data_IF_182654012886
#
_entry.id   IF_182654012886
#
_cell.length_a   1.000
_cell.length_b   1.000
_cell.length_c   1.000
_cell.angle_alpha   90.00
_cell.angle_beta   90.00
_cell.angle_gamma   90.00
#
_symmetry.space_group_name_H-M   'P 1'
#
loop_
_entity.id
_entity.type
_entity.pdbx_description
1 polymer ?
#
# COMPACT_ATOMS: atom_id res chain seq x y z
N UNK A 1 -11.50 13.95 31.99
CA UNK A 1 -10.68 13.05 30.86
C UNK A 1 -11.17 13.33 29.52
N UNK A 2 -10.48 14.03 28.72
CA UNK A 2 -11.15 14.18 27.17
C UNK A 2 -10.58 13.16 26.22
N UNK A 3 -11.20 11.85 25.97
CA UNK A 3 -11.22 10.89 24.61
C UNK A 3 -11.19 11.76 23.13
N UNK A 4 -9.81 12.19 23.46
CA UNK A 4 -9.46 12.89 21.94
C UNK A 4 -9.66 11.43 21.06
N UNK A 5 -11.06 11.70 20.45
CA UNK A 5 -11.65 10.90 19.09
C UNK A 5 -10.60 11.14 18.08
N UNK A 6 -9.49 10.65 17.83
CA UNK A 6 -8.49 10.81 16.59
C UNK A 6 -9.59 10.21 15.50
N UNK A 7 -10.42 11.24 15.12
CA UNK A 7 -11.10 10.91 13.29
C UNK A 7 -9.90 11.32 12.91
N UNK A 8 -9.05 10.08 12.41
CA UNK A 8 -8.11 9.99 11.02
C UNK A 8 -9.11 10.05 9.80
N UNK A 9 -9.70 11.23 9.61
CA UNK A 9 -9.80 11.72 8.40
C UNK A 9 -8.94 11.10 7.24
N UNK A 10 -9.19 10.11 6.53
CA UNK A 10 -7.94 9.64 5.51
C UNK A 10 -7.44 10.71 4.82
N UNK A 11 -6.90 11.76 5.33
CA UNK A 11 -6.29 13.42 4.41
C UNK A 11 -6.13 12.80 3.25
N UNK A 12 -6.65 13.06 2.21
CA UNK A 12 -6.36 13.02 0.40
C UNK A 12 -5.62 13.77 0.06
N UNK A 13 -4.80 13.08 -0.12
CA UNK A 13 -3.60 14.05 -0.84
C UNK A 13 -2.86 13.48 -2.14
N UNK A 14 -2.52 14.73 -2.71
CA UNK A 14 -1.87 14.92 -4.33
C UNK A 14 -0.92 13.93 -4.08
N UNK A 15 0.08 12.44 -4.39
CA UNK A 15 0.66 11.62 -4.40
C UNK A 15 1.43 11.63 -5.73
N UNK A 16 2.59 11.93 -6.20
CA UNK A 16 3.71 12.09 -7.37
C UNK A 16 4.38 11.48 -7.02
N UNK A 17 5.08 10.83 -8.58
CA UNK A 17 6.38 10.29 -8.03
C UNK A 17 7.40 9.70 -7.12
N UNK A 18 7.96 10.05 -6.58
CA UNK A 18 9.41 10.02 -4.89
C UNK A 18 8.45 9.62 -4.04
N UNK A 19 7.11 10.58 -3.81
CA UNK A 19 6.24 11.18 -2.44
C UNK A 19 5.38 9.65 -2.55
N UNK A 20 5.20 9.73 -3.66
CA UNK A 20 3.74 8.27 -4.29
C UNK A 20 4.29 6.69 -4.08
N UNK A 21 5.78 6.97 -4.32
CA UNK A 21 6.35 5.20 -4.54
C UNK A 21 7.04 5.24 -3.17
N UNK A 22 7.12 6.33 -2.13
CA UNK A 22 7.27 6.33 -0.59
C UNK A 22 6.66 5.28 -0.12
N UNK A 23 4.93 6.00 -0.84
CA UNK A 23 3.74 5.76 0.26
C UNK A 23 3.39 3.88 -0.45
N UNK A 24 3.68 3.57 -1.21
CA UNK A 24 3.38 2.56 -2.11
C UNK A 24 4.54 1.52 -1.39
N UNK A 25 5.74 1.85 -1.07
CA UNK A 25 6.68 0.86 -0.35
C UNK A 25 5.98 0.46 1.14
N UNK A 26 5.59 1.76 1.64
CA UNK A 26 5.55 1.44 3.27
C UNK A 26 3.51 0.92 3.52
N UNK A 27 3.12 1.06 2.10
CA UNK A 27 2.04 -0.11 2.37
C UNK A 27 2.12 -1.11 2.06
N UNK A 28 2.58 -1.64 0.79
CA UNK A 28 2.60 -2.97 0.04
C UNK A 28 3.88 -3.49 0.27
N UNK A 29 4.90 -2.86 0.84
CA UNK A 29 5.96 -4.13 1.29
C UNK A 29 5.68 -5.13 2.10
N UNK A 30 6.04 -5.89 1.98
CA UNK A 30 5.81 -7.16 3.10
C UNK A 30 7.03 -7.63 3.99
N UNK A 31 6.79 -7.60 5.51
CA UNK A 31 8.24 -7.87 6.21
C UNK A 31 9.41 -7.13 6.26
N UNK A 32 10.48 -7.54 6.01
CA UNK A 32 11.94 -6.46 5.75
C UNK A 32 11.83 -6.31 4.42
N UNK A 33 11.02 -6.83 3.31
CA UNK A 33 11.31 -6.05 1.70
C UNK A 33 11.12 -5.00 1.64
N UNK A 34 11.75 -4.03 0.32
CA UNK A 34 11.73 -2.49 -0.03
C UNK A 34 11.04 -2.85 -1.11
N UNK A 35 10.80 -4.00 -2.15
CA UNK A 35 9.79 -4.36 -3.29
C UNK A 35 8.61 -4.15 -2.63
N UNK A 36 7.59 -3.58 -3.10
CA UNK A 36 6.23 -3.97 -2.90
C UNK A 36 5.34 -4.67 -3.58
N UNK A 37 5.19 -5.19 -3.39
CA UNK A 37 3.97 -6.31 -4.04
C UNK A 37 2.42 -5.57 -4.23
N UNK A 38 2.46 -5.79 -5.70
CA UNK A 38 1.07 -4.89 -6.14
C UNK A 38 0.16 -5.58 -6.83
N UNK A 39 -0.74 -5.52 -7.16
CA UNK A 39 -1.89 -6.03 -8.31
C UNK A 39 -3.04 -5.24 -8.66
N UNK A 40 -3.11 -5.42 -9.78
CA UNK A 40 -4.35 -4.54 -10.56
C UNK A 40 -3.32 -3.37 -11.12
N UNK A 41 -4.50 -2.60 -11.85
CA UNK A 41 -3.30 -1.36 -12.99
C UNK A 41 -2.88 -0.43 -12.08
N UNK A 42 -1.39 -0.88 -11.34
CA UNK A 42 -0.68 -0.07 -10.47
C UNK A 42 -0.43 1.63 -11.52
N UNK A 43 -0.30 1.67 -12.79
CA UNK A 43 -0.23 2.68 -13.09
C UNK A 43 -1.26 3.70 -13.41
N UNK A 44 -2.84 2.95 -13.75
CA UNK A 44 -4.15 3.93 -13.43
C UNK A 44 -3.89 4.59 -11.88
N UNK A 45 -3.49 3.79 -10.67
CA UNK A 45 -3.38 4.11 -9.25
C UNK A 45 -2.56 5.45 -9.26
N UNK A 46 -1.12 5.16 -9.98
CA UNK A 46 -0.34 5.82 -10.05
C UNK A 46 -1.42 7.57 -10.76
N UNK A 47 -1.55 7.40 -12.27
CA UNK A 47 -2.25 8.63 -12.24
C UNK A 47 -3.55 9.54 -11.75
N UNK A 48 -4.07 8.21 -11.08
CA UNK A 48 -5.39 9.13 -9.86
C UNK A 48 -4.79 9.84 -8.41
N UNK A 49 -4.11 8.94 -7.81
CA UNK A 49 -3.27 9.92 -7.04
C UNK A 49 -2.78 10.99 -7.14
N UNK A 50 -1.93 11.01 -8.42
CA UNK A 50 -1.25 12.39 -8.74
C UNK A 50 -2.39 13.47 -9.42
N UNK A 51 -3.13 13.31 -9.92
CA UNK A 51 -4.05 14.02 -10.63
C UNK A 51 -5.55 14.69 -9.57
N UNK A 52 -5.82 13.59 -8.90
CA UNK A 52 -6.77 13.78 -7.45
C UNK A 52 -6.85 13.91 -6.43
N UNK A 53 -5.14 13.04 -6.19
CA UNK A 53 -4.83 12.89 -4.89
C UNK A 53 -5.70 11.60 -4.19
N UNK A 54 -5.41 10.85 -3.34
CA UNK A 54 -5.20 9.73 -2.52
C UNK A 54 -4.96 9.36 -1.33
N UNK A 55 -5.28 8.44 -0.65
CA UNK A 55 -4.70 8.49 0.87
C UNK A 55 -4.02 6.68 0.83
N UNK A 56 -3.64 6.42 1.88
CA UNK A 56 -3.20 5.03 2.68
C UNK A 56 -4.26 3.94 1.77
N UNK A 57 -5.67 3.80 2.20
CA UNK A 57 -6.62 2.89 2.06
C UNK A 57 -6.33 2.99 0.12
N UNK A 58 -6.61 3.92 -0.40
CA UNK A 58 -6.14 3.92 -1.55
C UNK A 58 -5.64 2.79 -2.31
N UNK A 59 -4.34 3.12 -1.62
CA UNK A 59 -2.76 2.44 -1.88
C UNK A 59 -3.02 0.84 -1.21
N UNK A 60 -3.59 0.81 -0.50
CA UNK A 60 -3.77 -0.44 0.03
C UNK A 60 -4.33 -1.68 -0.81
N UNK A 61 -5.43 -0.97 -1.47
CA UNK A 61 -6.33 -1.89 -2.32
C UNK A 61 -5.72 -2.33 -3.34
N UNK A 62 -4.43 -2.08 -3.34
CA UNK A 62 -3.72 -2.32 -4.97
C UNK A 62 -2.40 -3.18 -4.18
N UNK A 63 -2.49 -3.59 -2.45
CA UNK A 63 -1.46 -4.27 -2.07
C UNK A 63 -2.08 -5.69 -2.55
N UNK A 64 -0.79 -6.80 -2.34
CA UNK A 64 -1.49 -8.34 -2.75
C UNK A 64 -0.74 -8.81 -1.86
N UNK A 65 -1.31 -9.17 -0.97
CA UNK A 65 -0.63 -10.38 0.64
C UNK A 65 -1.02 -11.53 0.73
N UNK A 66 -1.56 -12.35 -0.07
CA UNK A 66 -2.05 -13.59 -0.45
C UNK A 66 -1.12 -14.52 -1.10
N UNK A 67 -1.09 -15.14 -0.37
CA UNK A 67 0.04 -16.40 -0.51
C UNK A 67 1.06 -16.11 -1.77
N UNK A 68 -0.44 -16.71 -2.90
CA UNK A 68 -0.09 -16.69 -4.56
C UNK A 68 0.86 -15.39 -4.86
N UNK A 69 0.52 -14.24 -4.62
CA UNK A 69 1.07 -12.80 -4.46
C UNK A 69 2.56 -12.96 -4.04
N UNK A 70 2.83 -13.26 -2.30
CA UNK A 70 3.38 -13.40 -1.89
C UNK A 70 4.86 -14.02 -2.12
N UNK A 71 4.29 -15.42 -2.65
CA UNK A 71 5.38 -16.27 -3.50
C UNK A 71 5.64 -15.79 -5.18
N UNK A 72 4.94 -14.61 -6.10
CA UNK A 72 5.08 -13.96 -6.67
C UNK A 72 6.23 -13.49 -6.39
N UNK A 73 5.62 -12.10 -5.90
CA UNK A 73 6.91 -10.94 -5.26
C UNK A 73 8.00 -11.37 -4.88
N UNK A 74 8.04 -12.47 -4.02
CA UNK A 74 9.10 -13.01 -2.76
C UNK A 74 8.97 -14.20 -2.99
N UNK A 75 9.86 -14.61 -4.30
CA UNK A 75 9.91 -16.81 -4.21
C UNK A 75 10.89 -17.74 -3.47
N UNK A 76 11.73 -16.77 -2.84
CA UNK A 76 12.46 -17.20 -1.57
C UNK A 76 12.62 -17.31 -0.60
N UNK A 77 11.33 -16.29 -0.26
CA UNK A 77 11.13 -15.86 1.38
C UNK A 77 10.49 -16.76 2.04
N UNK A 78 9.54 -17.46 1.80
CA UNK A 78 8.46 -18.43 2.54
C UNK A 78 7.54 -17.39 3.08
N UNK A 79 7.08 -16.60 2.69
CA UNK A 79 6.29 -15.87 3.29
C UNK A 79 4.87 -16.33 3.04
N UNK A 80 4.04 -16.37 3.93
CA UNK A 80 2.48 -17.05 4.14
C UNK A 80 1.93 -15.74 4.79
N UNK A 81 0.54 -15.68 4.17
CA UNK A 81 -0.24 -14.97 4.47
C UNK A 81 -1.20 -15.21 6.01
N UNK A 82 -0.68 -15.53 7.01
CA UNK A 82 -1.23 -15.98 8.14
C UNK A 82 -1.23 -14.87 9.18
N UNK A 83 -1.42 -12.92 7.99
CA UNK A 83 -1.70 -11.92 9.20
C UNK A 83 -3.15 -11.58 8.62
N UNK A 84 -4.33 -11.83 9.39
CA UNK A 84 -5.68 -11.38 9.74
C UNK A 84 -4.84 -9.54 9.95
N UNK A 85 -5.00 -8.94 8.48
CA UNK A 85 -5.44 -7.58 8.52
C UNK A 85 -6.05 -6.26 9.06
#
# INVERSE_FOLDING_TARGET
>A
MMLYAFKTESVIEKLCDKKLEQYIIKACAFGKETEPCMSGNVEEMKNECCNRGCNMNKIYLYCCFTDQCLKRCYPNKNYTSNSIY
#
